data_IF_038055548481
#
_entry.id   IF_038055548481
#
_cell.length_a   1.000
_cell.length_b   1.000
_cell.length_c   1.000
_cell.angle_alpha   90.00
_cell.angle_beta   90.00
_cell.angle_gamma   90.00
#
_symmetry.space_group_name_H-M   'P 1'
#
loop_
_entity.id
_entity.type
_entity.pdbx_description
1 polymer ?
#
# COMPACT_ATOMS: atom_id res chain seq x y z
N UNK A 1 25.92 -13.60 -54.03
CA UNK A 1 26.07 -15.27 -53.66
C UNK A 1 25.28 -15.67 -52.67
N UNK A 2 24.39 -16.94 -52.97
CA UNK A 2 23.44 -17.61 -52.30
C UNK A 2 23.94 -18.32 -50.93
N UNK A 3 23.64 -17.85 -49.40
CA UNK A 3 24.52 -18.77 -48.48
C UNK A 3 23.44 -20.02 -48.23
N UNK A 4 24.43 -21.13 -48.58
CA UNK A 4 24.47 -22.27 -48.74
C UNK A 4 23.56 -22.50 -46.97
N UNK A 5 22.33 -23.05 -47.04
CA UNK A 5 21.68 -23.02 -45.60
C UNK A 5 22.17 -24.88 -44.99
N UNK A 6 23.40 -25.12 -45.02
CA UNK A 6 23.89 -26.92 -45.19
C UNK A 6 25.23 -26.89 -44.04
N UNK A 7 25.15 -25.74 -43.27
CA UNK A 7 25.78 -25.74 -41.64
C UNK A 7 25.23 -25.86 -40.80
N UNK A 8 25.45 -26.84 -39.50
CA UNK A 8 24.80 -27.13 -38.25
C UNK A 8 25.35 -26.30 -37.76
N UNK A 9 26.64 -25.23 -37.81
CA UNK A 9 26.52 -24.31 -37.19
C UNK A 9 26.42 -23.15 -37.65
N UNK A 10 25.34 -22.72 -38.27
CA UNK A 10 24.42 -21.61 -38.74
C UNK A 10 23.35 -21.22 -37.73
N UNK A 11 22.74 -22.52 -37.29
CA UNK A 11 21.60 -22.25 -36.57
C UNK A 11 21.86 -22.75 -35.07
N UNK A 12 22.95 -22.81 -34.69
CA UNK A 12 23.93 -22.48 -33.05
C UNK A 12 24.18 -21.39 -33.44
N UNK A 13 24.54 -20.10 -33.75
CA UNK A 13 24.88 -19.38 -34.04
C UNK A 13 23.71 -18.48 -34.16
N UNK A 14 22.63 -18.54 -34.53
CA UNK A 14 21.32 -18.15 -34.58
C UNK A 14 20.57 -18.62 -33.29
N UNK A 15 20.59 -19.22 -32.41
CA UNK A 15 20.12 -19.41 -31.29
C UNK A 15 21.02 -19.00 -30.04
N UNK A 16 22.41 -19.09 -30.31
CA UNK A 16 23.09 -18.27 -29.39
C UNK A 16 23.16 -16.74 -29.34
N UNK A 17 22.95 -15.96 -30.70
CA UNK A 17 22.31 -14.43 -31.14
C UNK A 17 21.05 -14.28 -30.10
N UNK A 18 20.03 -15.19 -30.55
CA UNK A 18 18.33 -15.22 -29.92
C UNK A 18 18.92 -15.00 -28.04
N UNK A 19 18.93 -15.87 -27.67
CA UNK A 19 19.84 -16.38 -26.31
C UNK A 19 20.12 -15.13 -25.53
N UNK A 20 21.71 -14.52 -26.30
CA UNK A 20 22.19 -13.32 -25.68
C UNK A 20 21.37 -11.93 -25.91
N UNK A 21 20.42 -11.94 -26.65
CA UNK A 21 19.86 -11.05 -26.78
C UNK A 21 18.57 -10.82 -25.93
N UNK A 22 18.12 -11.79 -25.71
CA UNK A 22 16.91 -12.20 -24.51
C UNK A 22 17.53 -12.00 -23.44
N UNK A 23 18.78 -12.46 -22.94
CA UNK A 23 19.59 -12.04 -21.59
C UNK A 23 19.90 -11.02 -21.60
N UNK A 24 20.17 -9.35 -22.43
CA UNK A 24 20.07 -8.14 -22.31
C UNK A 24 18.87 -8.10 -22.08
N UNK A 25 17.70 -8.16 -23.00
CA UNK A 25 16.75 -7.63 -22.51
C UNK A 25 16.04 -7.58 -21.03
N UNK A 26 16.46 -8.89 -20.75
CA UNK A 26 15.83 -9.62 -18.84
C UNK A 26 16.96 -8.39 -18.65
N UNK A 27 18.31 -8.37 -18.14
CA UNK A 27 19.09 -7.55 -17.62
C UNK A 27 18.22 -5.84 -17.60
N UNK A 28 17.65 -5.56 -19.01
CA UNK A 28 17.12 -4.25 -19.00
C UNK A 28 15.78 -4.20 -18.23
N UNK A 29 14.98 -5.02 -18.35
CA UNK A 29 13.76 -5.40 -17.76
C UNK A 29 14.20 -5.10 -15.76
N UNK A 30 14.92 -5.99 -15.56
CA UNK A 30 15.48 -6.00 -13.98
C UNK A 30 15.97 -4.45 -13.56
N UNK A 31 16.69 -3.94 -14.50
CA UNK A 31 16.84 -2.73 -14.51
C UNK A 31 16.01 -1.54 -14.15
N UNK A 32 14.28 -1.82 -15.12
CA UNK A 32 13.53 -0.64 -15.03
C UNK A 32 13.00 -1.20 -13.76
N UNK A 33 12.49 -2.22 -13.58
CA UNK A 33 11.77 -2.63 -12.52
C UNK A 33 13.05 -2.39 -10.78
N UNK A 34 14.11 -2.18 -11.54
CA UNK A 34 14.98 -1.62 -10.19
C UNK A 34 14.77 -0.10 -9.73
N UNK A 35 14.50 0.72 -10.57
CA UNK A 35 14.28 2.26 -10.79
C UNK A 35 12.61 2.44 -10.33
N UNK A 36 12.21 1.56 -10.84
CA UNK A 36 10.51 1.63 -10.76
C UNK A 36 10.34 1.21 -9.21
N UNK A 37 10.74 0.75 -8.72
CA UNK A 37 10.75 0.21 -7.22
C UNK A 37 11.20 1.06 -6.21
N UNK A 38 12.65 1.74 -7.42
CA UNK A 38 13.27 3.03 -5.91
C UNK A 38 12.40 3.92 -6.00
N UNK A 39 11.68 4.16 -6.90
CA UNK A 39 11.18 5.41 -7.11
C UNK A 39 9.48 5.21 -6.29
N UNK A 40 8.88 3.96 -6.12
CA UNK A 40 7.77 3.79 -5.26
C UNK A 40 8.32 3.62 -4.32
N UNK A 41 9.40 3.23 -3.71
CA UNK A 41 10.03 3.13 -2.05
C UNK A 41 10.13 4.82 -1.59
N UNK A 42 10.83 5.64 -2.40
CA UNK A 42 11.07 6.71 -2.26
C UNK A 42 9.87 8.05 -1.92
N UNK A 43 8.49 7.37 -3.00
CA UNK A 43 6.87 7.77 -2.53
C UNK A 43 6.67 7.42 -1.09
N UNK A 44 6.63 6.34 -1.15
CA UNK A 44 6.21 5.77 -0.04
C UNK A 44 7.18 6.17 1.54
N UNK A 45 7.99 5.88 1.18
CA UNK A 45 9.14 6.29 2.06
C UNK A 45 8.77 8.17 2.73
N UNK A 46 8.63 8.76 1.62
CA UNK A 46 8.07 10.23 1.76
C UNK A 46 7.06 10.48 2.26
N UNK A 47 5.67 9.78 2.07
CA UNK A 47 4.47 10.16 2.63
C UNK A 47 4.26 9.89 4.02
N UNK A 48 5.27 8.24 4.17
CA UNK A 48 5.42 7.89 5.68
C UNK A 48 6.22 8.75 6.43
N UNK A 49 7.12 9.53 5.82
CA UNK A 49 7.84 10.55 7.45
C UNK A 49 6.95 11.79 7.41
N UNK A 50 5.99 12.04 6.60
CA UNK A 50 5.38 13.13 6.49
C UNK A 50 3.88 13.16 7.36
N UNK A 51 3.56 11.18 7.54
CA UNK A 51 2.46 11.12 8.15
C UNK A 51 3.10 11.14 9.45
N UNK A 52 4.14 10.52 9.98
CA UNK A 52 4.78 10.65 11.05
C UNK A 52 4.93 11.95 11.68
N UNK A 53 5.82 12.17 10.91
CA UNK A 53 5.85 14.22 11.18
C UNK A 53 4.09 14.41 11.96
N UNK A 54 3.37 14.83 10.90
CA UNK A 54 2.23 15.15 10.75
C UNK A 54 1.40 14.60 12.27
N UNK A 55 1.54 13.54 12.37
CA UNK A 55 0.87 12.74 13.57
C UNK A 55 1.23 13.11 14.78
N UNK A 56 3.15 13.23 14.84
CA UNK A 56 3.57 13.97 16.07
C UNK A 56 3.14 15.25 15.95
N UNK A 57 3.29 16.08 15.26
CA UNK A 57 2.77 17.22 15.31
C UNK A 57 1.33 17.52 15.85
N UNK A 58 0.42 16.63 15.64
CA UNK A 58 -1.14 16.41 16.20
C UNK A 58 -1.33 15.87 17.39
N UNK A 59 -0.63 15.46 17.52
CA UNK A 59 -0.31 14.87 19.06
C UNK A 59 -0.09 15.68 19.95
N UNK A 60 0.91 16.81 19.93
CA UNK A 60 1.80 17.65 20.89
C UNK A 60 0.72 18.91 20.43
N UNK A 61 -0.08 19.39 19.47
CA UNK A 61 -1.27 20.21 19.26
C UNK A 61 -2.21 19.89 20.22
N UNK A 62 -2.93 18.50 20.09
CA UNK A 62 -3.82 17.95 20.78
C UNK A 62 -3.52 18.30 22.40
N UNK A 63 -2.32 18.01 22.98
CA UNK A 63 -1.62 17.92 24.40
C UNK A 63 -1.94 19.16 24.73
N UNK A 64 -1.19 20.44 23.73
CA UNK A 64 -1.49 22.07 24.48
C UNK A 64 -2.94 22.30 24.26
N UNK A 65 -3.75 21.68 23.52
CA UNK A 65 -5.00 22.50 23.24
C UNK A 65 -6.05 21.93 24.50
N UNK A 66 -6.08 20.03 24.75
CA UNK A 66 -6.41 19.88 26.30
C UNK A 66 -6.08 20.54 26.98
N UNK A 67 -4.16 20.76 27.12
CA UNK A 67 -3.83 21.93 28.34
C UNK A 67 -4.23 22.90 29.02
N UNK A 68 -5.21 24.07 27.54
CA UNK A 68 -5.75 25.41 27.12
C UNK A 68 -6.94 25.31 27.86
N UNK A 69 -8.13 23.83 27.81
CA UNK A 69 -9.16 23.71 28.88
C UNK A 69 -9.11 23.33 29.54
N UNK A 70 -8.01 22.49 30.36
CA UNK A 70 -7.86 22.80 31.43
C UNK A 70 -7.61 23.57 32.47
N UNK A 71 -6.94 24.73 31.97
CA UNK A 71 -6.70 25.68 32.21
C UNK A 71 -7.84 26.74 32.60
N UNK A 72 -8.65 26.96 31.57
CA UNK A 72 -9.83 27.65 30.98
C UNK A 72 -10.97 26.90 32.39
N UNK A 73 -11.50 25.87 32.47
CA UNK A 73 -12.12 25.10 32.83
C UNK A 73 -11.69 25.42 34.47
N UNK A 74 -10.37 25.11 34.96
CA UNK A 74 -9.65 25.55 36.15
C UNK A 74 -10.24 26.78 36.98
N UNK A 75 -9.72 27.72 35.78
CA UNK A 75 -9.56 29.49 35.97
C UNK A 75 -11.39 29.70 36.29
N UNK A 76 -12.27 29.41 35.41
CA UNK A 76 -13.58 30.09 34.87
C UNK A 76 -14.53 29.80 35.80
N UNK A 77 -14.57 28.15 36.17
CA UNK A 77 -15.49 27.52 35.99
C UNK A 77 -15.46 26.30 37.50
N UNK A 78 -14.52 25.96 37.76
CA UNK A 78 -14.37 25.50 38.96
C UNK A 78 -12.99 26.02 40.20
N UNK A 79 -12.72 27.43 39.79
CA UNK A 79 -12.52 28.55 41.19
C UNK A 79 -11.05 28.06 41.39
N UNK A 80 -9.94 27.58 40.98
CA UNK A 80 -8.37 27.05 41.00
C UNK A 80 -8.52 25.88 40.91
N UNK A 81 -9.76 25.06 40.84
CA UNK A 81 -9.61 23.41 40.92
C UNK A 81 -9.25 22.90 39.71
N UNK A 82 -7.74 22.89 39.33
CA UNK A 82 -7.02 22.41 38.68
C UNK A 82 -7.27 21.02 38.08
N UNK A 83 -7.09 20.41 39.60
CA UNK A 83 -7.02 18.73 39.51
C UNK A 83 -8.36 18.39 38.82
N UNK A 84 -9.45 18.83 39.10
CA UNK A 84 -10.86 18.68 38.87
C UNK A 84 -10.81 19.09 37.54
N UNK A 85 -10.65 20.21 36.75
CA UNK A 85 -10.39 20.13 35.28
C UNK A 85 -9.71 19.36 34.94
N UNK A 86 -8.91 18.94 35.21
CA UNK A 86 -7.88 18.15 34.56
C UNK A 86 -8.57 16.45 34.33
N UNK A 87 -9.34 15.50 35.22
CA UNK A 87 -9.62 14.98 34.94
C UNK A 87 -11.10 14.49 34.29
N UNK A 88 -11.95 16.29 34.45
CA UNK A 88 -13.33 15.93 33.69
C UNK A 88 -12.66 15.66 32.45
N UNK A 89 -11.49 17.18 31.72
CA UNK A 89 -10.70 16.87 30.43
C UNK A 89 -10.27 15.52 29.93
N UNK A 90 -9.95 14.78 30.58
CA UNK A 90 -9.15 13.54 29.89
C UNK A 90 -10.57 12.52 29.92
N UNK A 91 -11.75 12.63 31.13
CA UNK A 91 -12.66 11.45 30.34
C UNK A 91 -13.45 11.81 29.44
N UNK A 92 -13.30 12.81 29.42
CA UNK A 92 -14.26 13.77 28.11
C UNK A 92 -13.56 12.86 26.63
N UNK A 93 -11.72 13.35 26.65
CA UNK A 93 -11.25 13.05 25.79
C UNK A 93 -10.92 11.67 25.73
N UNK A 94 -10.97 10.63 26.51
CA UNK A 94 -11.03 8.91 26.59
C UNK A 94 -12.10 8.30 26.07
N UNK A 95 -13.46 9.10 25.98
CA UNK A 95 -15.07 8.45 25.76
C UNK A 95 -14.79 9.07 24.15
N UNK A 96 -13.81 10.12 24.00
CA UNK A 96 -13.94 10.71 22.68
C UNK A 96 -13.17 9.32 21.40
N UNK A 97 -11.76 9.24 22.49
CA UNK A 97 -11.05 8.44 22.11
C UNK A 97 -11.70 6.94 21.75
N UNK A 98 -12.26 6.28 22.85
CA UNK A 98 -13.56 4.92 22.72
C UNK A 98 -14.16 4.68 21.41
N UNK A 99 -14.89 5.85 21.00
CA UNK A 99 -15.60 6.15 19.70
C UNK A 99 -14.87 6.20 19.00
N UNK A 100 -13.96 6.35 18.45
CA UNK A 100 -12.97 6.87 17.31
C UNK A 100 -12.82 5.37 17.18
N UNK A 101 -12.05 4.57 18.22
CA UNK A 101 -10.93 3.06 17.80
C UNK A 101 -12.24 2.60 17.68
N UNK A 102 -13.10 2.66 18.43
CA UNK A 102 -14.05 1.75 17.81
C UNK A 102 -14.71 2.15 16.26
N UNK A 103 -14.94 3.51 15.95
CA UNK A 103 -15.07 2.97 14.49
C UNK A 103 -13.94 2.85 13.62
N UNK A 104 -13.05 2.97 13.87
CA UNK A 104 -11.73 2.72 13.10
C UNK A 104 -11.55 1.42 12.82
N UNK A 105 -12.29 0.59 13.89
CA UNK A 105 -12.24 -0.94 13.77
C UNK A 105 -13.63 -1.32 12.95
N UNK A 106 -14.75 -0.99 13.44
CA UNK A 106 -15.35 -1.12 12.35
C UNK A 106 -15.16 -0.81 10.19
N UNK A 107 -14.24 0.12 10.24
CA UNK A 107 -14.04 0.79 9.19
C UNK A 107 -13.16 -0.09 8.22
N UNK A 108 -11.97 -0.87 9.15
CA UNK A 108 -11.02 -1.32 8.97
C UNK A 108 -11.28 -3.18 8.74
N UNK A 109 -13.06 -3.39 8.85
CA UNK A 109 -13.55 -4.74 8.69
C UNK A 109 -12.81 -5.09 7.42
N UNK A 110 -12.28 -6.46 6.81
CA UNK A 110 -12.12 -6.91 5.62
C UNK A 110 -12.99 -6.76 5.00
N UNK A 111 -14.31 -7.04 5.10
CA UNK A 111 -15.36 -6.69 4.09
C UNK A 111 -15.53 -5.38 3.65
N UNK A 112 -14.85 -4.16 4.00
CA UNK A 112 -14.88 -2.98 3.53
C UNK A 112 -13.16 -3.18 2.66
N UNK A 113 -12.42 -3.76 2.88
CA UNK A 113 -11.02 -3.36 2.12
C UNK A 113 -11.15 -4.76 0.86
N UNK A 114 -11.62 -5.36 0.57
CA UNK A 114 -12.02 -6.43 -0.76
C UNK A 114 -13.01 -6.06 -1.74
N UNK A 115 -12.35 -4.72 -2.76
CA UNK A 115 -13.47 -4.39 -3.41
C UNK A 115 -14.15 -5.43 -4.42
N UNK A 116 -15.40 -5.50 -4.35
CA UNK A 116 -16.44 -6.38 -4.93
C UNK A 116 -16.13 -6.34 -6.46
N UNK A 117 -15.37 -5.37 -7.06
CA UNK A 117 -14.91 -5.82 -8.69
C UNK A 117 -13.79 -6.42 -8.60
N UNK A 118 -12.56 -6.19 -7.73
CA UNK A 118 -11.73 -7.58 -7.94
C UNK A 118 -12.07 -8.68 -7.80
N UNK A 119 -12.84 -9.01 -6.76
CA UNK A 119 -13.42 -10.30 -7.35
C UNK A 119 -14.14 -10.75 -8.30
N UNK A 120 -14.51 -10.19 -8.68
CA UNK A 120 -15.33 -10.43 -10.20
C UNK A 120 -14.21 -10.84 -11.10
N UNK A 121 -13.71 -9.66 -11.29
CA UNK A 121 -12.33 -9.83 -12.21
C UNK A 121 -11.90 -10.80 -12.34
N UNK A 122 -11.57 -11.47 -10.75
CA UNK A 122 -10.30 -12.93 -10.71
C UNK A 122 -11.42 -13.74 -11.02
N UNK A 123 -12.27 -13.94 -11.18
CA UNK A 123 -13.08 -15.21 -11.12
C UNK A 123 -13.53 -15.01 -12.72
N UNK A 124 -13.58 -14.19 -13.40
CA UNK A 124 -13.61 -13.78 -14.90
C UNK A 124 -12.28 -14.67 -15.11
N UNK A 125 -11.18 -13.88 -15.17
CA UNK A 125 -9.50 -14.49 -15.72
C UNK A 125 -9.77 -16.69 -15.33
N UNK A 126 -10.37 -16.76 -13.89
CA UNK A 126 -10.46 -18.13 -13.73
C UNK A 126 -11.52 -18.81 -14.57
N UNK A 127 -12.17 -18.68 -15.16
CA UNK A 127 -13.43 -19.14 -16.25
C UNK A 127 -12.47 -19.62 -17.75
N UNK A 128 -12.09 -18.00 -17.76
CA UNK A 128 -11.36 -17.76 -19.30
C UNK A 128 -9.85 -18.98 -19.40
N UNK A 129 -8.93 -19.39 -17.99
CA UNK A 129 -8.41 -20.26 -17.96
C UNK A 129 -9.00 -21.28 -17.98
N UNK A 130 -9.98 -21.81 -17.10
CA UNK A 130 -10.40 -23.23 -17.57
C UNK A 130 -11.41 -23.54 -18.74
N UNK A 131 -11.42 -22.52 -20.14
CA UNK A 131 -11.96 -22.87 -20.88
C UNK A 131 -10.69 -23.09 -21.69
N UNK A 132 -9.75 -22.43 -21.71
CA UNK A 132 -8.21 -22.34 -22.64
C UNK A 132 -8.15 -23.95 -22.40
N UNK A 133 -7.99 -24.27 -21.31
CA UNK A 133 -7.70 -25.90 -21.00
C UNK A 133 -8.61 -27.06 -21.57
N UNK A 134 -10.35 -26.44 -21.87
CA UNK A 134 -10.80 -27.66 -22.13
C UNK A 134 -10.74 -27.34 -23.68
N UNK A 135 -10.26 -26.08 -24.32
CA UNK A 135 -10.23 -26.47 -25.93
C UNK A 135 -9.12 -27.30 -26.14
N UNK A 136 -8.35 -27.00 -25.46
CA UNK A 136 -6.48 -27.72 -25.83
C UNK A 136 -6.40 -29.22 -25.55
N UNK A 137 -7.38 -29.64 -24.48
CA UNK A 137 -7.85 -31.39 -23.93
C UNK A 137 -8.92 -31.98 -25.53
N UNK A 138 -9.59 -31.37 -26.18
CA UNK A 138 -10.91 -31.09 -27.26
C UNK A 138 -10.35 -31.26 -28.51
N UNK A 139 -8.96 -30.34 -28.56
CA UNK A 139 -8.51 -30.48 -29.95
C UNK A 139 -7.10 -31.80 -30.26
N UNK A 140 -7.50 -32.88 -29.31
CA UNK A 140 -6.40 -33.72 -29.31
C UNK A 140 -7.11 -35.09 -29.67
#
# INVERSE_FOLDING_TARGET
MPATITDPRGIGELVRGVAEDGASLARKEIHLLRIELAEIVRGIGRGTAMMIAAAALGIIGLQIFVFGIVLLLGDELLRGKYWLAAFLSTGICAVLAFLLVKRGMTSLTPKSLVPDQSIESLKEDKEWLKQQRKSVAISK
#
